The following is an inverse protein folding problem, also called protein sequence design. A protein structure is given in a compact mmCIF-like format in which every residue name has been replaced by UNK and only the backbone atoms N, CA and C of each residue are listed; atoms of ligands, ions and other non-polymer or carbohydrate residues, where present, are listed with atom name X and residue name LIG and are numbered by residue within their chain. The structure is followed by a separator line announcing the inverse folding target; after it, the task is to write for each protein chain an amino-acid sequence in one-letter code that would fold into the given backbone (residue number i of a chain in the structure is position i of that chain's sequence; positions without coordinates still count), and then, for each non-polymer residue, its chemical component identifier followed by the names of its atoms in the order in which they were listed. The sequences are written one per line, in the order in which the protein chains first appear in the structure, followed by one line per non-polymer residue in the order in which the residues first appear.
data_IF_207644365010
#
_entry.id   IF_207644365010
#
_cell.length_a   1.000
_cell.length_b   1.000
_cell.length_c   1.000
_cell.angle_alpha   90.00
_cell.angle_beta   90.00
_cell.angle_gamma   90.00
#
_symmetry.space_group_name_H-M   'P 1'
#
loop_
_entity.id
_entity.type
_entity.pdbx_description
1 polymer ?
#
# COMPACT_ATOMS: atom_id res chain seq x y z
N UNK A 1 9.17 -13.18 -2.52
CA UNK A 1 9.13 -12.15 -1.30
C UNK A 1 7.99 -11.84 -1.32
N UNK A 2 7.30 -11.60 0.40
CA UNK A 2 6.45 -11.19 0.89
C UNK A 2 6.21 -9.55 0.60
N UNK A 3 5.03 -9.53 -0.60
CA UNK A 3 4.87 -7.79 -0.84
C UNK A 3 4.10 -7.68 0.74
N UNK A 4 2.95 -8.24 0.94
CA UNK A 4 2.21 -8.41 2.29
C UNK A 4 2.99 -7.22 3.15
N UNK A 5 3.81 -8.27 3.71
CA UNK A 5 4.75 -8.21 5.01
C UNK A 5 5.69 -6.99 5.04
N UNK A 6 5.97 -6.38 3.28
CA UNK A 6 6.91 -5.68 2.73
C UNK A 6 5.73 -4.54 2.87
N UNK A 7 4.36 -4.22 2.65
CA UNK A 7 3.83 -3.58 2.94
C UNK A 7 3.32 -3.03 4.48
N UNK A 8 3.13 -4.16 5.18
CA UNK A 8 3.11 -3.57 6.63
C UNK A 8 3.87 -2.67 7.24
N UNK A 9 5.40 -3.72 7.06
CA UNK A 9 6.75 -2.52 7.62
C UNK A 9 6.53 -1.19 7.06
N UNK A 10 6.46 -0.77 5.73
CA UNK A 10 6.00 0.36 5.53
C UNK A 10 5.05 1.22 5.68
N UNK A 11 4.12 0.37 6.21
CA UNK A 11 3.03 1.07 6.92
C UNK A 11 2.84 1.74 8.20
N UNK A 12 3.56 0.63 8.85
CA UNK A 12 4.02 1.09 10.40
C UNK A 12 5.11 1.91 10.29
N UNK A 13 6.79 2.03 9.72
CA UNK A 13 6.94 3.12 9.99
C UNK A 13 5.94 4.44 9.25
N UNK A 14 5.48 4.42 8.40
CA UNK A 14 5.09 5.81 8.33
C UNK A 14 3.65 6.44 8.91
N UNK A 15 3.58 5.13 9.49
CA UNK A 15 2.29 5.42 10.72
C UNK A 15 2.67 5.74 12.20
N UNK A 16 4.10 5.66 12.39
CA UNK A 16 4.82 5.55 13.98
C UNK A 16 3.77 4.44 14.42
N UNK A 17 3.73 3.05 14.19
CA UNK A 17 3.39 1.81 14.25
C UNK A 17 1.95 1.97 14.97
N UNK A 18 1.19 3.15 14.47
CA UNK A 18 0.04 3.17 14.46
C UNK A 18 -0.79 1.69 13.94
N UNK A 19 -0.55 1.71 12.26
CA UNK A 19 -1.12 0.13 11.99
C UNK A 19 -0.13 -1.00 12.39
N UNK A 20 -0.42 -2.43 12.98
CA UNK A 20 0.18 -3.09 13.85
C UNK A 20 -0.55 -4.65 12.64
N UNK A 21 -1.48 -4.49 11.82
CA UNK A 21 -1.55 -5.37 11.00
C UNK A 21 -2.06 -4.90 10.01
N UNK A 22 -2.17 -5.75 8.43
CA UNK A 22 -2.97 -5.66 7.66
C UNK A 22 -3.74 -7.07 7.32
N UNK A 23 -5.47 -7.17 6.44
CA UNK A 23 -5.68 -7.97 5.97
C UNK A 23 -6.04 -7.59 4.87
N UNK A 24 -5.98 -8.65 4.08
CA UNK A 24 -6.50 -8.55 2.31
C UNK A 24 -7.53 -7.19 1.96
N UNK A 25 -8.82 -8.14 2.63
CA UNK A 25 -10.13 -6.88 2.66
C UNK A 25 -10.08 -5.57 3.39
N UNK A 26 -9.21 -5.34 3.62
CA UNK A 26 -9.05 -3.96 4.53
C UNK A 26 -8.92 -3.10 3.94
N UNK A 27 -9.87 -2.12 3.42
CA UNK A 27 -9.92 -0.81 2.28
C UNK A 27 -8.68 0.34 3.56
N UNK A 28 -8.10 0.54 2.30
CA UNK A 28 -6.45 1.48 2.92
C UNK A 28 -7.27 2.95 3.75
N UNK A 29 -8.53 3.27 2.79
CA UNK A 29 -8.50 4.47 3.63
C UNK A 29 -9.38 4.98 4.85
N UNK A 30 -10.48 3.72 4.95
CA UNK A 30 -11.63 3.65 5.76
C UNK A 30 -11.13 2.29 6.93
N UNK A 31 -10.44 1.20 6.73
CA UNK A 31 -10.23 0.50 7.81
C UNK A 31 -8.74 0.72 8.36
N UNK A 32 -7.89 1.00 7.06
CA UNK A 32 -6.14 1.34 8.07
C UNK A 32 -6.54 3.14 8.14
N UNK A 33 -7.50 3.87 7.86
CA UNK A 33 -7.28 5.47 8.27
C UNK A 33 -6.31 6.05 7.88
N UNK A 34 -5.97 5.71 6.49
CA UNK A 34 -4.93 6.19 5.66
C UNK A 34 -5.45 7.56 4.94
N UNK A 35 -5.23 9.18 5.43
CA UNK A 35 -5.66 9.73 4.91
C UNK A 35 -5.30 9.92 3.10
N UNK A 36 -5.06 11.14 2.43
CA UNK A 36 -4.67 11.09 1.23
C UNK A 36 -3.27 11.78 0.68
N UNK A 37 -2.98 12.01 1.92
CA UNK A 37 -1.67 12.40 2.07
C UNK A 37 -0.31 11.05 2.41
N UNK A 38 -1.32 10.30 3.43
CA UNK A 38 -0.72 9.21 3.45
C UNK A 38 -0.68 7.95 2.39
N UNK A 39 -2.06 8.27 2.18
CA UNK A 39 -1.81 6.82 0.73
C UNK A 39 -1.03 7.17 -0.21
N UNK A 40 -0.97 8.43 -0.60
CA UNK A 40 0.55 8.74 -1.60
C UNK A 40 1.72 8.71 -1.67
N UNK A 41 1.95 9.01 -0.16
CA UNK A 41 3.19 8.64 0.04
C UNK A 41 3.74 7.09 0.02
N UNK A 42 2.58 6.60 0.51
CA UNK A 42 2.87 5.04 0.45
C UNK A 42 3.16 4.70 -0.60
N UNK A 43 2.30 4.98 -2.05
CA UNK A 43 2.44 5.14 -3.14
C UNK A 43 3.90 5.31 -3.49
N UNK A 44 4.47 6.16 -3.38
CA UNK A 44 5.75 6.18 -3.36
C UNK A 44 6.74 5.74 -3.31
N UNK A 45 6.51 5.38 -1.93
CA UNK A 45 7.64 4.13 -1.39
C UNK A 45 8.02 2.86 -2.06
N UNK A 46 6.11 2.70 -2.57
CA UNK A 46 6.40 1.18 -3.30
C UNK A 46 6.54 1.27 -4.73
N UNK A 47 6.70 2.73 -4.85
CA UNK A 47 7.56 2.77 -6.53
C UNK A 47 8.76 3.11 -6.69
N UNK A 48 9.40 3.48 -5.41
CA UNK A 48 11.06 3.48 -4.84
C UNK A 48 11.38 1.80 -4.55
N UNK A 49 10.72 1.20 -3.46
CA UNK A 49 11.45 -0.09 -3.39
C UNK A 49 11.25 -0.99 -4.46
N UNK A 50 10.13 -1.43 -5.21
CA UNK A 50 10.03 -2.41 -6.12
C UNK A 50 10.60 -1.62 -7.38
N UNK A 51 10.82 -0.35 -7.73
CA UNK A 51 11.22 0.46 -8.92
C UNK A 51 10.70 0.36 -9.98
N UNK A 52 9.10 0.54 -10.12
CA UNK A 52 7.91 0.55 -10.45
C UNK A 52 7.72 1.95 -10.64
N UNK A 53 6.72 2.13 -11.89
CA UNK A 53 5.97 3.59 -11.50
C UNK A 53 4.75 2.76 -11.80
N UNK A 54 3.46 3.43 -10.72
CA UNK A 54 2.31 3.02 -10.26
C UNK A 54 1.60 4.35 -11.65
N UNK A 55 0.81 4.15 -12.67
CA UNK A 55 0.54 5.77 -13.25
C UNK A 55 -0.83 5.82 -12.25
N UNK A 56 -1.19 6.90 -13.01
CA UNK A 56 -2.32 7.82 -12.05
C UNK A 56 -3.55 6.93 -12.10
N UNK A 57 -3.74 6.34 -13.40
CA UNK A 57 -5.13 6.20 -13.75
C UNK A 57 -5.46 4.77 -12.87
N UNK A 58 -4.41 4.38 -12.51
CA UNK A 58 -4.43 2.93 -11.17
C UNK A 58 -5.15 2.99 -9.88
N UNK A 59 -4.52 4.02 -9.53
CA UNK A 59 -4.45 4.35 -8.10
C UNK A 59 -6.06 4.68 -7.53
N UNK A 60 -7.04 5.06 -8.49
CA UNK A 60 -8.55 4.49 -7.83
C UNK A 60 -8.80 3.27 -7.91
N UNK A 61 -8.16 2.18 -8.16
CA UNK A 61 -8.50 0.80 -8.60
C UNK A 61 -7.69 -0.01 -7.08
N UNK A 62 -6.67 1.04 -6.20
CA UNK A 62 -5.92 -0.26 -5.46
C UNK A 62 -6.74 0.69 -4.40
N UNK A 63 -8.20 -0.20 -4.08
CA UNK A 63 -8.80 0.36 -2.87
C UNK A 63 -8.69 -0.67 -1.67
N UNK A 64 -8.13 -1.99 -1.47
CA UNK A 64 -7.99 -2.12 -0.59
C UNK A 64 -6.53 -2.71 -0.58
N UNK A 65 -6.15 -3.76 0.58
CA UNK A 65 -5.01 -4.21 0.67
C UNK A 65 -4.34 -5.27 -0.60
N UNK A 66 -5.43 -5.88 -0.51
CA UNK A 66 -5.62 -7.22 -1.53
C UNK A 66 -5.23 -6.58 -2.97
N UNK A 67 -5.93 -5.67 -3.34
CA UNK A 67 -5.73 -4.80 -4.87
C UNK A 67 -4.22 -4.36 -5.01
N UNK A 68 -3.28 -3.70 -3.77
CA UNK A 68 -2.41 -3.31 -4.02
C UNK A 68 -1.46 -4.57 -3.99
N UNK A 69 -1.45 -5.45 -2.97
CA UNK A 69 -0.35 -6.65 -3.55
C UNK A 69 -0.94 -7.54 -5.02
N UNK A 70 -1.98 -7.53 -5.03
CA UNK A 70 -2.57 -8.35 -6.54
C UNK A 70 -1.40 -7.22 -7.80
N UNK A 71 -1.57 -5.38 -7.53
CA UNK A 71 -0.96 -5.12 -8.29
C UNK A 71 0.34 -5.31 -8.60
N UNK A 72 0.88 -5.03 -7.82
CA UNK A 72 2.38 -5.73 -7.20
C UNK A 72 2.39 -6.90 -7.68
N UNK A 73 2.21 -7.89 -7.35
CA UNK A 73 2.76 -9.66 -7.95
C UNK A 73 2.55 -9.35 -9.21
N UNK A 74 1.52 -8.54 -10.05
CA UNK A 74 1.56 -8.42 -11.44
C UNK A 74 2.51 -7.51 -11.87
N UNK A 75 3.42 -6.42 -11.10
CA UNK A 75 4.31 -6.06 -11.94
C UNK A 75 5.20 -5.97 -11.73
N UNK A 76 6.21 -6.59 -10.56
CA UNK A 76 7.64 -6.88 -9.54
C UNK A 76 7.85 -8.25 -10.58
#
# INVERSE_FOLDING_TARGET
MDIRNDLLEMLQDHTDGRITEVNPEDVLTSDLGLNSFELFDMICLIEEKYEISIPDRVLPTLVTVKDVVEYLEANV
#
